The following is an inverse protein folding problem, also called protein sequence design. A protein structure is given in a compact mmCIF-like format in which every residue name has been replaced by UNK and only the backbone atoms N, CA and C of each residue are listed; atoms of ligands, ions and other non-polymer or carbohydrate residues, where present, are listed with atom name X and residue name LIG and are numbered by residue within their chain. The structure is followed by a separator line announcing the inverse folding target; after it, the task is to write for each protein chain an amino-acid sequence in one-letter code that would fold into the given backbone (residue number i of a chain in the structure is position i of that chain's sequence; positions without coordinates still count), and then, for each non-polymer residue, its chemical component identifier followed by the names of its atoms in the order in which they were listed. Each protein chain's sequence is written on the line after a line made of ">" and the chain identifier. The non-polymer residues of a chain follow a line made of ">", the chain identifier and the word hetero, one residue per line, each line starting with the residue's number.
data_IF_053537125301
#
_entry.id   IF_053537125301
#
_cell.length_a   1.000
_cell.length_b   1.000
_cell.length_c   1.000
_cell.angle_alpha   90.00
_cell.angle_beta   90.00
_cell.angle_gamma   90.00
#
_symmetry.space_group_name_H-M   'P 1'
#
loop_
_entity.id
_entity.type
_entity.pdbx_description
1 polymer ?
#
# COMPACT_ATOMS: atom_id res chain seq x y z
N UNK A 1 -13.90 -18.93 2.15
CA UNK A 1 -12.53 -18.36 3.49
C UNK A 1 -11.50 -18.01 2.73
N UNK A 2 -11.19 -17.16 2.44
CA UNK A 2 -9.55 -16.70 2.19
C UNK A 2 -8.60 -17.03 3.09
N UNK A 3 -7.71 -17.19 2.70
CA UNK A 3 -6.36 -18.32 3.90
C UNK A 3 -5.93 -16.45 4.26
N UNK A 4 -5.11 -16.44 5.11
CA UNK A 4 -4.43 -15.52 5.52
C UNK A 4 -3.11 -15.04 4.64
N UNK A 5 -2.77 -16.00 4.43
CA UNK A 5 -1.73 -15.74 2.55
C UNK A 5 -2.34 -15.55 1.65
N UNK A 6 -3.82 -15.52 1.03
CA UNK A 6 -4.61 -15.18 -0.34
C UNK A 6 -4.57 -13.70 0.54
N UNK A 7 -5.22 -13.60 1.74
CA UNK A 7 -5.56 -11.90 1.86
C UNK A 7 -4.46 -10.96 2.05
N UNK A 8 -3.15 -11.50 2.33
CA UNK A 8 -1.86 -10.68 2.27
C UNK A 8 -1.71 -10.20 0.66
N UNK A 9 -1.69 -11.04 0.22
CA UNK A 9 -1.56 -11.40 -1.32
C UNK A 9 -2.33 -10.35 -2.33
N UNK A 10 -3.82 -10.43 -1.98
CA UNK A 10 -4.63 -9.26 -2.13
C UNK A 10 -4.37 -7.66 -1.68
N UNK A 11 -4.24 -7.46 -0.28
CA UNK A 11 -4.18 -6.26 0.09
C UNK A 11 -2.62 -5.75 -0.62
N UNK A 12 -1.34 -6.66 -0.46
CA UNK A 12 -0.52 -6.21 -1.50
C UNK A 12 -1.14 -5.80 -3.17
N UNK A 13 -1.84 -6.60 -3.77
CA UNK A 13 -2.09 -6.16 -4.76
C UNK A 13 -2.86 -4.62 -4.82
N UNK A 14 -3.59 -4.48 -3.66
CA UNK A 14 -4.54 -3.11 -3.47
C UNK A 14 -2.89 -2.12 -3.54
N UNK A 15 -2.20 -2.04 -2.51
CA UNK A 15 -0.94 -1.66 -2.56
C UNK A 15 -0.43 -1.03 -3.83
N UNK A 16 0.25 -2.30 -4.23
CA UNK A 16 0.77 -1.95 -5.78
C UNK A 16 0.07 -1.04 -6.78
N UNK A 17 -1.40 -1.62 -6.90
CA UNK A 17 -2.13 -0.94 -7.99
C UNK A 17 -2.20 0.97 -7.47
N UNK A 18 -2.28 0.73 -5.91
CA UNK A 18 -2.70 2.40 -5.31
C UNK A 18 -1.43 3.34 -5.80
N UNK A 19 -0.31 2.50 -5.44
CA UNK A 19 1.17 3.39 -5.83
C UNK A 19 1.32 3.47 -7.57
N UNK A 20 0.77 2.47 -7.87
CA UNK A 20 1.06 2.64 -9.80
C UNK A 20 -0.17 3.72 -10.27
N UNK A 21 -0.54 3.90 -9.39
CA UNK A 21 -1.84 5.42 -9.59
C UNK A 21 -1.34 6.52 -8.97
N UNK A 22 -0.76 6.42 -7.89
CA UNK A 22 -0.56 7.97 -7.10
C UNK A 22 1.03 8.16 -7.94
N UNK A 23 1.87 7.45 -8.86
CA UNK A 23 3.05 8.29 -9.45
C UNK A 23 2.24 8.53 -10.82
N UNK A 24 1.39 8.69 -11.35
CA UNK A 24 0.38 9.31 -12.37
C UNK A 24 0.07 10.71 -11.63
N UNK A 25 -0.70 10.95 -10.51
CA UNK A 25 -0.74 12.06 -10.42
C UNK A 25 -0.23 13.35 -10.45
N UNK A 26 -0.19 14.28 -10.41
CA UNK A 26 0.45 15.83 -10.22
C UNK A 26 1.16 16.20 -8.94
N UNK A 27 1.96 16.52 -8.78
CA UNK A 27 3.09 16.71 -7.39
C UNK A 27 2.25 17.17 -6.30
N UNK A 28 1.12 17.68 -6.54
CA UNK A 28 0.44 18.49 -5.19
C UNK A 28 -0.55 17.74 -4.88
N UNK A 29 -1.24 16.60 -5.80
CA UNK A 29 -2.43 16.01 -5.99
C UNK A 29 -1.80 14.46 -5.09
N UNK A 30 -0.24 13.92 -5.70
CA UNK A 30 0.39 13.21 -5.12
C UNK A 30 0.89 13.20 -3.85
N UNK A 31 1.53 14.66 -3.41
CA UNK A 31 1.50 14.50 -2.07
C UNK A 31 0.28 14.35 -0.72
N UNK A 32 -0.55 14.90 -1.47
CA UNK A 32 -2.13 14.91 -1.05
C UNK A 32 -2.36 13.25 -0.38
N UNK A 33 -2.21 12.78 -1.72
CA UNK A 33 -2.64 11.07 -1.67
C UNK A 33 -1.61 10.60 -0.56
N UNK A 34 -0.57 10.47 -0.84
CA UNK A 34 0.25 10.09 0.29
C UNK A 34 -0.03 10.25 1.58
N UNK A 35 -0.57 11.65 1.97
CA UNK A 35 -0.31 12.30 3.34
C UNK A 35 -1.69 11.62 3.93
N UNK A 36 -3.16 10.72 2.84
CA UNK A 36 -4.05 10.25 3.68
C UNK A 36 -3.81 8.80 3.98
N UNK A 37 -2.79 8.14 2.58
CA UNK A 37 -2.78 6.99 2.32
C UNK A 37 -2.57 5.85 3.20
N UNK A 38 -2.16 6.56 4.42
CA UNK A 38 -1.60 5.74 5.97
C UNK A 38 -2.90 5.12 6.47
N UNK A 39 -4.32 5.79 6.51
CA UNK A 39 -5.54 5.71 6.71
C UNK A 39 -5.92 4.03 6.10
N UNK A 40 -6.08 4.19 4.59
CA UNK A 40 -6.00 3.53 3.91
C UNK A 40 -5.36 1.81 4.05
N UNK A 41 -4.12 1.90 4.52
CA UNK A 41 -3.04 1.09 4.90
C UNK A 41 -3.35 0.57 6.25
N UNK A 42 -4.25 1.24 7.44
CA UNK A 42 -4.82 0.70 8.63
C UNK A 42 -5.90 0.07 8.10
N UNK A 43 -6.73 0.44 7.21
CA UNK A 43 -7.94 -0.44 7.46
C UNK A 43 -8.32 -2.06 6.30
N UNK A 44 -6.52 -1.93 5.65
CA UNK A 44 -6.74 -2.98 5.13
C UNK A 44 -5.98 -4.36 5.95
N UNK A 45 -5.03 -3.39 7.23
CA UNK A 45 -4.53 -4.15 8.64
C UNK A 45 -5.07 -4.79 9.31
N UNK A 46 -6.69 -4.07 9.00
CA UNK A 46 -7.55 -4.15 10.31
C UNK A 46 -8.12 -5.78 10.18
N UNK A 47 -8.08 -5.85 8.25
CA UNK A 47 -8.44 -7.43 8.28
C UNK A 47 -7.33 -9.01 8.96
N UNK A 48 -6.59 -8.76 9.39
CA UNK A 48 -5.34 -9.28 10.15
C UNK A 48 -5.65 -9.33 11.33
N UNK A 49 -5.29 -10.66 11.82
CA UNK A 49 -4.87 -10.90 13.77
C UNK A 49 -4.01 -9.94 14.23
N UNK A 50 -2.77 -9.90 13.67
CA UNK A 50 -1.28 -8.47 13.92
C UNK A 50 -1.50 -7.71 13.07
N UNK A 51 -3.09 -6.65 13.19
CA UNK A 51 -2.88 -5.18 12.53
C UNK A 51 -1.55 -4.64 12.42
N UNK A 52 -0.91 -4.56 13.71
CA UNK A 52 -0.04 -3.73 13.94
C UNK A 52 1.37 -4.35 12.89
N UNK A 53 1.44 -5.23 12.47
CA UNK A 53 2.68 -6.51 11.96
C UNK A 53 1.90 -6.07 10.52
N UNK A 54 0.60 -6.37 10.11
CA UNK A 54 0.03 -5.85 9.18
C UNK A 54 0.28 -4.60 8.45
N UNK A 55 0.10 -3.94 9.31
CA UNK A 55 0.51 -2.38 9.10
C UNK A 55 1.75 -2.20 8.58
N UNK A 56 2.66 -2.65 9.40
CA UNK A 56 3.90 -2.11 9.18
C UNK A 56 4.83 -2.74 7.89
N UNK A 57 4.12 -4.22 7.52
CA UNK A 57 4.51 -4.93 6.47
C UNK A 57 3.57 -4.24 5.15
N UNK A 58 2.56 -3.90 4.93
CA UNK A 58 2.11 -3.20 4.23
C UNK A 58 2.36 -1.30 3.97
N UNK A 59 2.84 -0.89 4.85
CA UNK A 59 3.39 0.37 4.80
C UNK A 59 5.25 0.09 3.93
N UNK A 60 5.94 -0.99 4.72
CA UNK A 60 7.50 -1.25 3.51
C UNK A 60 6.96 -1.28 2.22
N UNK A 61 6.10 -2.42 2.44
CA UNK A 61 5.80 -2.95 0.48
C UNK A 61 5.25 -1.40 -0.25
N UNK A 62 4.60 -1.01 0.30
CA UNK A 62 4.20 0.15 -0.31
C UNK A 62 5.44 1.24 -0.57
N UNK A 63 6.33 1.59 -0.07
CA UNK A 63 7.93 2.03 0.45
C UNK A 63 8.48 1.58 -1.00
N UNK A 64 8.81 -0.29 -0.99
CA UNK A 64 9.03 -0.49 -2.23
C UNK A 64 8.56 -0.48 -3.30
N UNK A 65 7.24 -0.80 -3.23
CA UNK A 65 7.13 -0.39 -5.11
C UNK A 65 7.13 0.97 -5.55
N UNK A 66 6.98 2.02 -4.54
CA UNK A 66 7.43 3.51 -4.83
C UNK A 66 9.10 3.69 -5.47
N UNK A 67 9.84 3.17 -4.53
CA UNK A 67 11.03 2.85 -5.15
C UNK A 67 11.42 2.47 -6.46
N UNK A 68 10.80 0.74 -6.27
CA UNK A 68 10.89 0.05 -7.53
C UNK A 68 10.45 1.05 -9.15
N UNK A 69 9.05 1.56 -9.05
CA UNK A 69 8.49 2.62 -9.94
C UNK A 69 9.65 3.73 -10.38
N UNK A 70 10.69 4.30 -9.48
CA UNK A 70 11.11 5.60 -9.43
C UNK A 70 12.57 4.72 -10.19
N UNK A 71 13.16 3.68 -9.84
CA UNK A 71 13.87 3.12 -10.74
C UNK A 71 13.71 2.99 -11.78
N UNK A 72 12.36 3.10 -12.33
CA UNK A 72 12.23 2.96 -13.85
C UNK A 72 12.45 3.77 -14.79
N UNK A 73 12.22 5.13 -13.88
CA UNK A 73 12.12 6.40 -14.76
C UNK A 73 13.60 6.76 -15.37
#
# INVERSE_FOLDING_TARGET
>A
MTTPAEQYAEDRATVKADMEQAVTLEFGEYVGYLAHYGIKLWKLADKHPARELAHRHLQNYADEVLDELAARQ
#
